data_IF_624111524052
#
_entry.id   IF_624111524052
#
_cell.length_a   1.000
_cell.length_b   1.000
_cell.length_c   1.000
_cell.angle_alpha   90.00
_cell.angle_beta   90.00
_cell.angle_gamma   90.00
#
_symmetry.space_group_name_H-M   'P 1'
#
loop_
_entity.id
_entity.type
_entity.pdbx_description
1 polymer ?
#
# COMPACT_ATOMS: atom_id res chain seq x y z
N UNK A 1 -1.33 -0.17 -15.14
CA UNK A 1 -1.53 -1.66 -14.36
C UNK A 1 -0.41 -1.87 -13.13
N UNK A 2 -1.40 -2.36 -11.88
CA UNK A 2 -0.47 -2.07 -10.64
C UNK A 2 0.04 -3.99 -10.16
N UNK A 3 -1.00 -4.59 -9.98
CA UNK A 3 -0.21 -6.18 -9.53
C UNK A 3 -0.82 -7.01 -10.57
N UNK A 4 -0.05 -7.53 -11.08
CA UNK A 4 0.20 -8.69 -12.07
C UNK A 4 -1.02 -9.72 -11.54
N UNK A 5 -1.72 -10.37 -12.07
CA UNK A 5 -3.17 -11.21 -11.56
C UNK A 5 -3.94 -10.36 -11.02
N UNK A 6 -3.70 -9.24 -9.90
CA UNK A 6 -5.00 -8.45 -8.94
C UNK A 6 -5.74 -7.63 -9.57
N UNK A 7 -4.96 -6.94 -10.83
CA UNK A 7 -5.72 -5.59 -11.58
C UNK A 7 -7.37 -5.83 -11.64
N UNK A 8 -7.90 -7.00 -12.14
CA UNK A 8 -9.42 -6.57 -12.25
C UNK A 8 -10.26 -6.20 -11.29
N UNK A 9 -9.41 -6.89 -10.24
CA UNK A 9 -10.30 -7.07 -8.47
C UNK A 9 -9.89 -6.22 -7.33
N UNK A 10 -8.88 -5.57 -7.84
CA UNK A 10 -8.48 -4.92 -6.49
C UNK A 10 -8.08 -3.14 -7.28
N UNK A 11 -8.19 -1.89 -5.78
CA UNK A 11 -7.87 -0.79 -6.48
C UNK A 11 -6.28 -0.86 -5.83
N UNK A 12 -5.06 0.17 -6.86
CA UNK A 12 -4.06 0.33 -6.50
C UNK A 12 -3.55 1.52 -6.21
N UNK A 13 -3.43 1.92 -4.98
CA UNK A 13 -3.24 3.08 -4.53
C UNK A 13 -1.44 3.41 -4.26
N UNK A 14 -0.81 4.19 -4.64
CA UNK A 14 0.58 4.91 -4.56
C UNK A 14 0.82 5.92 -4.04
N UNK A 15 2.03 6.05 -2.88
CA UNK A 15 2.58 7.18 -2.69
C UNK A 15 3.51 7.41 -3.55
N UNK A 16 3.99 8.96 -3.43
CA UNK A 16 5.19 8.98 -3.94
C UNK A 16 6.54 8.72 -3.24
N UNK A 17 7.61 8.44 -3.69
CA UNK A 17 8.33 7.97 -2.88
C UNK A 17 8.76 6.75 -2.77
N UNK A 18 9.80 6.09 -2.01
CA UNK A 18 9.77 4.68 -1.42
C UNK A 18 11.35 4.42 -1.46
N UNK A 19 12.30 5.12 -1.93
CA UNK A 19 13.18 4.67 -1.82
C UNK A 19 14.48 5.92 -0.97
N UNK A 20 15.38 5.99 -0.04
CA UNK A 20 16.28 6.60 0.74
C UNK A 20 17.42 7.33 -0.14
N UNK A 21 18.16 8.55 0.64
CA UNK A 21 19.02 8.82 -0.44
C UNK A 21 20.17 7.93 -1.73
N UNK A 22 20.15 6.73 -0.64
CA UNK A 22 20.98 5.24 -1.47
C UNK A 22 20.30 4.72 -2.42
N UNK A 23 18.96 4.83 -2.72
CA UNK A 23 18.39 4.47 -3.78
C UNK A 23 17.67 3.08 -3.37
N UNK A 24 17.82 2.83 -1.42
CA UNK A 24 17.45 1.80 -0.97
C UNK A 24 15.93 1.70 -0.37
N UNK A 25 15.18 0.74 -0.38
CA UNK A 25 13.51 0.72 -0.06
C UNK A 25 13.85 1.32 1.14
N UNK A 26 13.18 2.23 1.65
CA UNK A 26 12.68 2.89 2.41
C UNK A 26 10.96 3.34 2.75
N UNK A 27 10.18 3.50 3.89
CA UNK A 27 9.31 4.17 3.98
C UNK A 27 9.86 5.69 3.87
N UNK A 28 9.00 6.69 3.21
CA UNK A 28 9.37 8.10 2.86
C UNK A 28 8.28 8.78 2.66
N UNK A 29 7.22 8.48 3.38
CA UNK A 29 5.89 8.79 3.07
C UNK A 29 5.83 10.15 4.03
N UNK A 30 5.45 11.12 3.93
CA UNK A 30 5.55 12.60 4.37
C UNK A 30 4.42 12.43 5.26
N UNK A 31 4.16 13.08 6.29
CA UNK A 31 3.11 13.07 7.15
C UNK A 31 2.29 13.57 6.31
N UNK A 32 1.87 14.74 5.42
CA UNK A 32 0.49 15.10 4.54
C UNK A 32 -0.31 13.45 3.78
N UNK A 33 1.02 12.99 3.46
CA UNK A 33 0.35 11.63 2.36
C UNK A 33 0.01 10.59 3.37
N UNK A 34 0.74 10.53 4.51
CA UNK A 34 -0.04 9.94 5.44
C UNK A 34 -1.15 9.42 5.84
N UNK A 35 -1.66 10.90 6.42
CA UNK A 35 -2.92 11.92 6.47
C UNK A 35 -3.82 11.08 5.44
N UNK A 36 -3.39 11.88 4.05
CA UNK A 36 -3.92 11.31 2.85
C UNK A 36 -4.52 9.88 2.71
N UNK A 37 -3.70 9.10 2.68
CA UNK A 37 -3.82 7.22 2.49
C UNK A 37 -4.77 7.23 3.49
N UNK A 38 -4.88 7.67 5.16
CA UNK A 38 -5.62 7.21 5.76
C UNK A 38 -7.17 7.76 5.99
N UNK A 39 -7.50 8.61 5.36
CA UNK A 39 -8.59 9.23 5.00
C UNK A 39 -9.06 8.18 3.86
N UNK A 40 -8.28 8.12 2.65
CA UNK A 40 -8.90 8.06 1.29
C UNK A 40 -9.15 6.08 2.07
N UNK A 41 -7.93 5.59 2.66
CA UNK A 41 -8.82 4.43 3.22
C UNK A 41 -9.64 3.76 4.04
N UNK A 42 -10.33 5.07 4.75
CA UNK A 42 -11.22 5.04 5.77
C UNK A 42 -12.19 5.12 4.72
N UNK A 43 -12.47 5.65 3.65
CA UNK A 43 -13.71 6.13 2.70
C UNK A 43 -13.96 4.28 1.59
N UNK A 44 -12.58 3.92 1.29
CA UNK A 44 -12.32 2.88 1.07
C UNK A 44 -13.20 1.49 2.00
N UNK A 45 -12.67 1.43 2.86
CA UNK A 45 -12.96 0.54 3.78
C UNK A 45 -14.68 0.52 3.84
N UNK A 46 -15.29 1.69 4.26
CA UNK A 46 -16.56 1.90 3.95
C UNK A 46 -17.32 1.08 3.07
N UNK A 47 -16.85 2.28 1.92
CA UNK A 47 -17.40 1.14 0.83
C UNK A 47 -17.26 -0.13 0.19
N UNK A 48 -16.42 -0.65 0.62
CA UNK A 48 -16.17 -2.18 0.57
C UNK A 48 -15.21 -3.05 2.25
N UNK A 49 -16.40 -3.26 3.14
CA UNK A 49 -15.99 -3.76 3.80
C UNK A 49 -15.11 -4.98 4.42
N UNK A 50 -15.47 -5.93 3.30
CA UNK A 50 -14.52 -7.09 3.27
C UNK A 50 -13.06 -6.78 2.84
N UNK A 51 -12.90 -5.50 2.25
CA UNK A 51 -11.45 -5.32 0.98
C UNK A 51 -10.54 -5.80 2.06
N UNK A 52 -9.67 -5.97 1.84
CA UNK A 52 -8.09 -6.51 2.51
C UNK A 52 -7.15 -5.06 2.31
N UNK A 53 -6.25 -4.76 2.97
CA UNK A 53 -5.77 -3.52 2.88
C UNK A 53 -4.38 -4.13 2.88
N UNK A 54 -3.53 -4.90 1.65
CA UNK A 54 -2.22 -5.46 1.66
C UNK A 54 -1.36 -4.65 0.60
N UNK A 55 -0.06 -4.77 1.32
CA UNK A 55 0.85 -4.28 0.43
C UNK A 55 1.23 -4.96 -0.63
N UNK A 56 1.97 -4.81 -2.39
CA UNK A 56 2.18 -5.39 -3.05
C UNK A 56 3.08 -6.23 -2.50
N UNK A 57 4.42 -6.16 -1.94
CA UNK A 57 5.03 -7.32 -1.49
C UNK A 57 4.42 -8.59 -0.80
N UNK A 58 3.20 -8.88 -0.36
CA UNK A 58 2.28 -9.35 0.01
C UNK A 58 1.38 -10.35 -1.09
N UNK A 59 1.49 -9.80 -1.96
CA UNK A 59 0.39 -10.57 -3.47
C UNK A 59 1.66 -11.23 -3.92
N UNK A 60 2.52 -11.69 -3.94
CA UNK A 60 3.65 -12.39 -5.04
C UNK A 60 4.28 -13.23 -4.42
N UNK A 61 3.76 -14.48 -4.41
CA UNK A 61 4.70 -15.43 -4.04
C UNK A 61 5.98 -16.05 -4.69
N UNK A 62 6.33 -15.42 -5.72
CA UNK A 62 7.58 -15.73 -6.54
C UNK A 62 8.50 -14.21 -7.11
N UNK A 63 7.69 -12.80 -6.41
CA UNK A 63 8.40 -11.97 -7.15
C UNK A 63 8.40 -11.27 -5.60
N UNK A 64 9.72 -10.58 -4.89
CA UNK A 64 10.13 -10.30 -3.60
C UNK A 64 9.92 -8.72 -4.09
N UNK A 65 9.04 -7.94 -3.99
CA UNK A 65 8.88 -6.64 -4.19
C UNK A 65 9.16 -5.78 -2.51
N UNK A 66 9.78 -4.54 -2.58
CA UNK A 66 9.77 -3.87 -1.15
C UNK A 66 8.46 -2.84 -1.14
N UNK A 67 7.77 -3.12 -2.22
CA UNK A 67 6.25 -1.83 -2.63
C UNK A 67 5.54 -2.56 -0.89
N UNK A 68 5.26 -1.45 -0.43
CA UNK A 68 4.88 -0.31 -0.29
C UNK A 68 6.33 0.51 0.70
N UNK A 69 7.29 -0.70 1.13
CA UNK A 69 8.64 0.15 2.06
C UNK A 69 8.17 0.13 3.48
N UNK A 70 6.95 -0.33 3.62
CA UNK A 70 6.49 -0.19 4.95
C UNK A 70 5.23 -1.69 4.60
N UNK A 71 5.03 -1.87 6.72
CA UNK A 71 3.78 -3.11 6.17
C UNK A 71 2.34 -2.48 6.12
N UNK A 72 1.47 -2.23 5.65
CA UNK A 72 0.11 -1.82 5.50
C UNK A 72 -0.76 -2.51 6.31
N UNK A 73 -0.59 -3.62 6.24
CA UNK A 73 -1.59 -4.67 6.90
C UNK A 73 -1.90 -4.39 8.51
N UNK A 74 -0.22 -4.18 8.72
CA UNK A 74 -0.24 -4.01 10.49
C UNK A 74 -0.24 -2.64 10.78
N UNK A 75 -0.31 -1.90 10.10
CA UNK A 75 -0.26 -0.23 9.80
C UNK A 75 -1.63 0.10 10.22
N UNK A 76 -2.69 -0.66 9.39
CA UNK A 76 -4.11 -0.33 8.93
C UNK A 76 -4.66 -1.42 10.03
N UNK A 77 -4.21 -2.29 10.96
CA UNK A 77 -4.83 -3.06 11.21
C UNK A 77 -6.46 -2.72 12.37
N UNK A 78 -7.27 -2.93 11.96
CA UNK A 78 -8.92 -2.55 12.42
C UNK A 78 -9.72 -1.39 11.84
N UNK A 79 -8.95 -0.88 10.62
CA UNK A 79 -9.10 0.05 9.86
C UNK A 79 -10.54 -1.04 8.97
#
# INVERSE_FOLDING_TARGET
AHVRGFNRHSIGICYEGGLDENGRPADTRTTAQRFALLDLLTILKHQYPEAQILGHYQLSATIHKACPCYDPRKEYLGL
#
